data_IF_094611093146
#
_entry.id   IF_094611093146
#
_cell.length_a   1.000
_cell.length_b   1.000
_cell.length_c   1.000
_cell.angle_alpha   90.00
_cell.angle_beta   90.00
_cell.angle_gamma   90.00
#
_symmetry.space_group_name_H-M   'P 1'
#
loop_
_entity.id
_entity.type
_entity.pdbx_description
1 polymer ?
#
# COMPACT_ATOMS: atom_id res chain seq x y z
N UNK A 1 12.73 -14.21 13.99
CA UNK A 1 13.02 -13.87 13.02
C UNK A 1 12.43 -12.18 13.27
N UNK A 2 13.61 -11.02 13.15
CA UNK A 2 13.67 -9.55 13.17
C UNK A 2 13.56 -9.12 12.05
N UNK A 3 12.27 -8.03 11.84
CA UNK A 3 11.62 -7.91 10.09
C UNK A 3 12.05 -5.89 10.01
N UNK A 4 12.55 -5.66 9.73
CA UNK A 4 12.92 -4.36 8.97
C UNK A 4 12.04 -3.78 7.80
N UNK A 5 11.38 -3.04 8.59
CA UNK A 5 9.87 -2.16 7.78
C UNK A 5 10.35 -0.97 7.52
N UNK A 6 10.38 -0.79 6.06
CA UNK A 6 11.35 0.33 5.43
C UNK A 6 9.56 0.74 4.96
N UNK A 7 9.32 1.74 5.33
CA UNK A 7 8.19 3.31 4.92
C UNK A 7 7.36 2.35 6.42
N UNK A 8 7.86 2.54 6.83
CA UNK A 8 6.94 2.10 8.47
C UNK A 8 6.07 3.17 8.81
N UNK A 9 5.77 4.12 8.71
CA UNK A 9 4.56 5.31 8.84
C UNK A 9 3.82 5.73 7.68
N UNK A 10 4.24 4.97 6.68
CA UNK A 10 2.76 4.93 5.50
C UNK A 10 1.72 4.11 5.98
N UNK A 11 0.58 3.67 5.44
CA UNK A 11 -0.61 3.31 5.75
C UNK A 11 -0.27 1.86 5.61
N UNK A 12 0.15 1.19 4.89
CA UNK A 12 0.68 0.02 5.61
C UNK A 12 1.69 -1.33 6.35
N UNK A 13 2.64 0.14 6.15
CA UNK A 13 3.73 0.39 7.01
C UNK A 13 3.37 0.32 8.73
N UNK A 14 1.94 1.30 9.35
CA UNK A 14 1.48 1.56 10.55
C UNK A 14 0.95 0.53 10.36
N UNK A 15 0.36 -0.02 9.71
CA UNK A 15 -0.98 -1.42 9.72
C UNK A 15 0.03 -2.92 10.44
N UNK A 16 1.42 -2.40 9.69
CA UNK A 16 1.97 -3.72 10.07
C UNK A 16 2.96 -3.87 11.37
N UNK A 17 3.21 -2.50 11.53
CA UNK A 17 3.85 -2.59 12.90
C UNK A 17 2.89 -2.81 13.92
N UNK A 18 1.80 -1.92 14.10
CA UNK A 18 0.68 -1.98 15.05
C UNK A 18 0.60 -3.72 15.28
N UNK A 19 0.50 -4.50 13.96
CA UNK A 19 0.38 -5.86 14.14
C UNK A 19 1.35 -6.63 14.94
N UNK A 20 2.23 -6.14 14.41
CA UNK A 20 3.66 -6.41 15.00
C UNK A 20 3.68 -6.33 16.29
N UNK A 21 3.23 -5.63 16.86
CA UNK A 21 2.93 -5.14 18.48
C UNK A 21 2.29 -5.35 19.06
N UNK A 22 0.72 -6.43 18.37
CA UNK A 22 -0.22 -6.91 18.92
C UNK A 22 0.24 -8.11 19.01
N UNK A 23 0.95 -8.86 18.57
CA UNK A 23 1.40 -10.09 18.32
C UNK A 23 3.09 -10.75 18.75
N UNK A 24 3.38 -9.37 19.77
CA UNK A 24 4.93 -9.94 19.81
C UNK A 24 6.05 -9.99 18.96
N UNK A 25 5.68 -9.45 17.76
CA UNK A 25 6.77 -9.90 16.70
C UNK A 25 7.72 -8.75 16.86
N UNK A 26 8.91 -9.27 16.20
CA UNK A 26 10.19 -8.05 16.54
C UNK A 26 10.14 -7.56 15.16
N UNK A 27 10.54 -6.36 15.68
CA UNK A 27 10.86 -5.44 14.18
C UNK A 27 11.54 -4.04 14.18
N UNK A 28 12.02 -3.67 13.45
CA UNK A 28 12.63 -1.98 13.37
C UNK A 28 11.79 -1.41 12.57
N UNK A 29 11.37 -0.42 12.39
CA UNK A 29 10.64 0.84 11.58
C UNK A 29 11.43 1.34 11.29
N UNK A 30 11.69 2.04 9.61
CA UNK A 30 12.53 2.91 9.13
C UNK A 30 11.76 4.03 8.28
N UNK A 31 11.61 5.63 8.35
CA UNK A 31 11.00 6.04 7.71
C UNK A 31 11.39 7.59 7.94
N UNK A 32 11.27 8.19 6.54
CA UNK A 32 11.70 9.59 6.87
C UNK A 32 10.59 10.48 8.11
N UNK A 33 9.39 10.09 7.72
CA UNK A 33 8.80 10.73 8.86
C UNK A 33 8.88 10.61 10.11
N UNK A 34 9.93 9.55 10.69
CA UNK A 34 10.19 8.89 11.83
C UNK A 34 10.95 10.02 12.02
N UNK A 35 12.76 10.68 11.47
CA UNK A 35 13.90 10.62 11.72
C UNK A 35 14.31 10.81 10.38
N UNK A 36 14.85 12.21 9.99
CA UNK A 36 15.14 12.52 8.75
C UNK A 36 16.84 11.73 7.98
N UNK A 37 17.36 11.37 8.84
CA UNK A 37 18.20 10.19 8.79
C UNK A 37 18.01 9.13 7.61
N UNK A 38 16.75 8.82 8.38
CA UNK A 38 15.82 7.42 7.79
C UNK A 38 15.69 7.32 6.43
N UNK A 39 15.94 8.74 5.62
CA UNK A 39 15.77 8.96 4.48
C UNK A 39 16.40 7.92 3.11
N UNK A 40 15.59 7.17 2.75
CA UNK A 40 16.52 5.88 1.59
C UNK A 40 16.96 6.61 -0.01
N UNK A 41 16.58 7.91 -0.15
CA UNK A 41 17.14 8.40 -1.25
C UNK A 41 18.52 8.96 -1.09
N UNK A 42 19.13 8.56 -0.25
CA UNK A 42 20.54 9.15 0.84
C UNK A 42 21.50 7.55 0.40
N UNK A 43 22.22 8.00 -0.92
CA UNK A 43 23.45 6.82 -1.28
C UNK A 43 23.78 6.60 -0.23
N UNK A 44 24.39 5.24 0.32
CA UNK A 44 24.96 4.74 0.76
C UNK A 44 24.54 4.96 2.30
N UNK A 45 23.20 5.46 2.63
CA UNK A 45 22.59 5.42 4.23
C UNK A 45 23.12 4.84 5.21
N UNK A 46 24.40 5.36 6.01
CA UNK A 46 24.85 4.34 6.93
C UNK A 46 23.39 4.39 8.13
N UNK A 47 22.65 4.84 8.69
CA UNK A 47 21.39 4.10 9.17
C UNK A 47 20.67 3.10 8.65
N UNK A 48 20.89 3.05 7.35
CA UNK A 48 20.12 1.74 6.60
C UNK A 48 21.16 0.84 6.24
N UNK A 49 22.16 1.08 6.31
CA UNK A 49 23.37 -0.09 6.29
C UNK A 49 23.22 -0.97 7.91
N UNK A 50 22.95 -0.02 8.96
CA UNK A 50 22.72 -0.36 10.44
C UNK A 50 21.29 -1.33 10.59
N UNK A 51 20.63 -0.72 10.25
CA UNK A 51 19.20 -1.57 10.26
C UNK A 51 19.32 -2.89 9.97
N UNK A 52 19.86 -2.52 8.29
CA UNK A 52 20.15 -3.97 7.79
C UNK A 52 20.66 -5.20 8.32
N UNK A 53 22.13 -4.26 9.30
CA UNK A 53 23.00 -5.32 9.61
C UNK A 53 22.25 -6.20 11.12
N UNK A 54 21.41 -5.50 11.89
CA UNK A 54 20.25 -5.62 13.11
C UNK A 54 19.12 -6.91 12.35
N UNK A 55 18.37 -6.75 11.04
CA UNK A 55 17.27 -7.44 10.75
C UNK A 55 17.82 -8.70 10.04
N UNK A 56 16.89 -9.74 9.65
CA UNK A 56 16.98 -11.20 9.30
C UNK A 56 16.18 -10.90 8.32
N UNK A 57 14.91 -10.22 8.10
CA UNK A 57 14.27 -10.18 6.35
C UNK A 57 13.74 -8.19 6.94
N UNK A 58 13.47 -8.15 5.22
CA UNK A 58 13.20 -6.65 4.84
C UNK A 58 11.94 -6.55 4.26
N UNK A 59 10.96 -5.82 5.10
CA UNK A 59 9.90 -5.37 4.27
C UNK A 59 9.36 -4.34 3.48
N UNK A 60 9.77 -4.24 2.20
CA UNK A 60 10.18 -2.74 1.11
C UNK A 60 8.78 -2.13 0.68
N UNK A 61 8.23 -1.43 1.75
CA UNK A 61 6.89 -1.11 1.58
C UNK A 61 7.34 0.67 0.85
N UNK A 62 8.45 0.92 1.52
CA UNK A 62 8.37 2.54 1.14
C UNK A 62 8.43 3.23 -0.38
N UNK A 63 7.34 4.10 -0.43
CA UNK A 63 7.45 4.88 -1.73
C UNK A 63 6.60 6.15 -1.49
N UNK A 64 7.06 6.86 -2.76
CA UNK A 64 6.07 8.22 -2.65
C UNK A 64 4.98 8.19 -3.33
N UNK A 65 3.52 7.55 -2.84
CA UNK A 65 2.61 7.54 -3.41
C UNK A 65 1.18 8.26 -2.16
N UNK A 66 0.18 8.18 -2.89
CA UNK A 66 -1.11 8.43 -2.18
C UNK A 66 -2.19 8.03 -3.40
N UNK A 67 -2.96 8.22 -2.95
CA UNK A 67 -4.63 8.19 -3.48
C UNK A 67 -4.71 8.56 -4.88
N UNK A 68 -5.72 8.36 -5.39
CA UNK A 68 -5.73 9.25 -6.89
C UNK A 68 -5.62 10.61 -6.93
N UNK A 69 -6.29 11.36 -5.83
CA UNK A 69 -5.84 12.85 -6.25
C UNK A 69 -4.47 13.16 -6.01
N UNK A 70 -3.99 12.32 -5.32
CA UNK A 70 -2.32 12.60 -5.14
C UNK A 70 -1.57 12.41 -6.30
N UNK A 71 -1.78 11.11 -7.02
CA UNK A 71 -1.50 10.83 -7.91
C UNK A 71 -1.62 11.07 -9.27
N UNK A 72 -3.22 12.31 -9.55
CA UNK A 72 -3.18 12.69 -10.70
C UNK A 72 -2.52 13.73 -11.16
N UNK A 73 -1.97 14.39 -9.50
CA UNK A 73 -1.52 15.92 -9.88
C UNK A 73 0.17 15.57 -9.54
N UNK A 74 0.38 14.31 -9.13
CA UNK A 74 1.75 14.41 -8.50
C UNK A 74 3.02 13.21 -9.61
N UNK A 75 1.55 11.72 -10.36
CA UNK A 75 2.99 11.01 -10.72
C UNK A 75 3.87 11.42 -12.27
N UNK A 76 3.11 12.57 -12.99
CA UNK A 76 4.25 13.41 -13.88
C UNK A 76 5.17 14.17 -13.68
N UNK A 77 5.05 14.54 -12.44
CA UNK A 77 5.81 15.79 -11.74
C UNK A 77 7.46 14.99 -11.68
N UNK A 78 8.76 15.50 -12.35
CA UNK A 78 10.08 15.54 -12.56
C UNK A 78 10.27 14.96 -10.89
N UNK A 79 9.77 15.73 -10.09
CA UNK A 79 10.19 15.32 -8.42
C UNK A 79 10.02 13.92 -7.88
N UNK A 80 8.41 13.65 -8.28
CA UNK A 80 7.71 12.32 -7.80
C UNK A 80 8.60 11.48 -8.42
N UNK A 81 9.32 11.42 -9.80
CA UNK A 81 9.51 10.36 -11.25
C UNK A 81 11.03 10.01 -10.01
N UNK A 82 11.46 11.20 -9.66
CA UNK A 82 13.13 11.19 -9.07
C UNK A 82 13.45 10.60 -7.80
N UNK A 83 12.38 10.97 -7.18
CA UNK A 83 12.20 10.52 -5.73
C UNK A 83 12.43 8.95 -5.88
N UNK A 84 11.20 8.73 -6.52
CA UNK A 84 10.75 7.46 -6.05
C UNK A 84 11.89 6.00 -6.88
N UNK A 85 12.59 6.74 -8.46
CA UNK A 85 13.30 5.96 -8.58
C UNK A 85 15.25 6.03 -7.74
N UNK A 86 15.68 7.55 -7.18
CA UNK A 86 16.70 7.16 -6.20
C UNK A 86 16.51 6.34 -5.22
N UNK A 87 15.04 6.40 -4.68
CA UNK A 87 14.39 5.56 -3.39
C UNK A 87 14.55 4.55 -3.19
N UNK A 88 14.42 3.55 -4.76
CA UNK A 88 14.50 2.12 -5.54
C UNK A 88 16.17 1.78 -5.55
N UNK A 89 16.86 2.33 -6.08
CA UNK A 89 18.19 2.21 -6.41
C UNK A 89 19.18 1.95 -5.34
N UNK A 90 19.14 3.52 -4.13
CA UNK A 90 19.69 3.37 -3.26
C UNK A 90 19.29 1.60 -2.29
N UNK A 91 18.01 1.67 -1.99
CA UNK A 91 17.64 0.55 -1.00
C UNK A 91 17.96 -0.90 -1.96
N UNK A 92 17.74 -1.13 -2.80
CA UNK A 92 17.87 -2.56 -3.51
C UNK A 92 19.64 -2.76 -3.57
N UNK A 93 20.23 -1.44 -4.16
CA UNK A 93 21.82 -1.53 -3.54
C UNK A 93 21.96 -1.68 -2.18
N UNK A 94 21.46 -1.95 -1.02
CA UNK A 94 21.77 -1.85 0.19
C UNK A 94 21.29 -2.95 0.60
N UNK A 95 19.98 -3.32 -0.02
CA UNK A 95 20.00 -5.16 0.50
C UNK A 95 20.73 -5.37 -0.48
N UNK A 96 21.07 -5.91 -1.58
CA UNK A 96 22.29 -6.55 -2.22
C UNK A 96 23.17 -6.76 -1.46
N UNK A 97 24.32 -6.08 -1.04
CA UNK A 97 24.80 -5.47 -0.06
C UNK A 97 24.80 -6.52 1.27
N UNK A 98 23.69 -6.29 1.62
CA UNK A 98 23.63 -6.83 2.89
C UNK A 98 23.01 -8.38 2.86
N UNK A 99 23.09 -8.61 1.79
CA UNK A 99 22.17 -10.64 1.66
C UNK A 99 21.36 -10.70 2.04
N UNK A 100 20.31 -9.70 2.67
CA UNK A 100 18.69 -10.28 2.78
C UNK A 100 18.31 -11.00 2.35
N UNK A 101 17.04 -11.45 3.04
CA UNK A 101 15.98 -11.89 2.22
C UNK A 101 14.86 -10.74 2.15
N UNK A 102 14.11 -10.44 1.21
CA UNK A 102 13.01 -9.46 1.18
C UNK A 102 11.90 -9.80 0.67
N UNK A 103 10.85 -9.06 0.44
CA UNK A 103 9.68 -8.81 0.11
C UNK A 103 9.38 -6.75 -0.68
N UNK A 104 9.46 -7.18 -1.98
CA UNK A 104 8.89 -5.70 -2.26
C UNK A 104 8.03 -5.06 -3.03
N UNK A 105 7.04 -4.21 -2.31
CA UNK A 105 5.74 -4.20 -2.56
C UNK A 105 5.35 -3.60 -4.38
N UNK A 106 4.99 -3.93 -5.54
CA UNK A 106 4.76 -3.15 -6.01
C UNK A 106 2.84 -3.47 -6.16
N UNK A 107 2.18 -3.13 -7.54
CA UNK A 107 1.23 -2.79 -7.44
C UNK A 107 0.22 -3.52 -8.51
N UNK A 108 -1.13 -3.75 -8.57
CA UNK A 108 -1.77 -3.77 -9.99
C UNK A 108 -1.66 -2.64 -10.87
N UNK A 109 -1.01 -1.39 -10.79
CA UNK A 109 -1.06 -0.65 -11.40
C UNK A 109 0.68 -0.50 -12.52
N UNK A 110 1.66 -1.53 -12.00
CA UNK A 110 2.54 -2.18 -13.24
C UNK A 110 2.01 -2.66 -14.01
N UNK A 111 0.79 -3.16 -14.44
CA UNK A 111 0.16 -3.04 -15.66
C UNK A 111 -0.21 -2.33 -16.33
N UNK A 112 -0.26 -0.99 -15.97
CA UNK A 112 -0.48 0.45 -16.43
C UNK A 112 0.65 0.61 -17.60
N UNK A 113 0.86 0.94 -18.69
CA UNK A 113 1.97 1.45 -19.60
C UNK A 113 2.06 2.86 -19.24
N UNK A 114 0.40 3.36 -19.12
CA UNK A 114 1.05 4.84 -19.25
C UNK A 114 0.68 5.56 -17.54
N UNK A 115 0.82 4.84 -16.76
CA UNK A 115 0.86 5.63 -15.26
C UNK A 115 2.39 5.51 -14.86
N UNK A 116 3.26 6.71 -14.92
CA UNK A 116 4.85 6.52 -14.51
C UNK A 116 4.92 5.87 -13.31
N UNK A 117 3.88 6.31 -12.39
CA UNK A 117 3.92 5.36 -11.33
C UNK A 117 4.00 3.90 -11.47
N UNK A 118 3.05 3.47 -12.12
CA UNK A 118 3.29 1.86 -12.51
C UNK A 118 4.32 1.60 -13.07
N UNK A 119 5.02 2.71 -14.20
CA UNK A 119 5.98 1.90 -14.84
C UNK A 119 7.09 1.96 -13.56
N UNK A 120 7.88 2.68 -13.00
CA UNK A 120 8.59 2.57 -11.69
C UNK A 120 8.24 1.08 -11.07
N UNK A 121 7.18 1.06 -10.54
CA UNK A 121 7.07 -0.49 -10.19
C UNK A 121 7.23 -1.80 -10.56
N UNK A 122 7.42 -1.17 -12.41
CA UNK A 122 7.91 -2.72 -13.29
C UNK A 122 9.54 -2.76 -12.70
N UNK A 123 10.11 -1.40 -12.70
CA UNK A 123 11.43 -0.93 -12.43
C UNK A 123 12.02 -2.23 -11.22
N UNK A 124 11.19 -1.91 -10.18
CA UNK A 124 11.48 -2.23 -8.76
C UNK A 124 11.06 -3.82 -8.73
N UNK A 125 10.41 -4.29 -9.98
CA UNK A 125 10.48 -5.42 -9.83
C UNK A 125 11.01 -6.01 -10.43
N UNK A 126 11.83 -5.73 -11.37
CA UNK A 126 13.34 -6.20 -12.07
C UNK A 126 14.32 -6.60 -11.30
N UNK A 127 14.30 -5.32 -10.36
CA UNK A 127 15.49 -5.00 -9.39
C UNK A 127 15.32 -6.70 -8.33
N UNK A 128 14.07 -6.53 -8.00
CA UNK A 128 13.71 -7.68 -7.06
C UNK A 128 13.50 -8.72 -7.91
N UNK A 129 13.70 -9.20 -8.92
CA UNK A 129 13.69 -10.73 -9.82
C UNK A 129 15.34 -10.58 -9.78
N UNK A 130 16.10 -9.56 -9.86
CA UNK A 130 17.44 -9.92 -10.25
C UNK A 130 18.48 -10.35 -8.72
N UNK A 131 17.46 -9.46 -7.95
CA UNK A 131 18.31 -10.31 -6.55
C UNK A 131 17.35 -11.00 -5.51
N UNK A 132 16.38 -11.99 -6.50
CA UNK A 132 15.93 -12.98 -6.03
C UNK A 132 15.29 -13.46 -4.59
N UNK A 133 14.42 -11.85 -4.62
CA UNK A 133 13.49 -11.19 -3.83
C UNK A 133 11.89 -11.61 -4.34
N UNK A 134 10.89 -11.30 -2.93
CA UNK A 134 9.53 -12.13 -3.59
C UNK A 134 9.07 -10.08 -4.23
N UNK A 135 8.44 -10.29 -5.36
CA UNK A 135 7.29 -9.32 -5.27
C UNK A 135 6.48 -9.68 -5.07
N UNK A 136 5.45 -8.86 -4.43
CA UNK A 136 3.99 -8.50 -4.40
C UNK A 136 3.01 -7.54 -4.85
N UNK A 137 1.95 -7.69 -5.97
CA UNK A 137 1.10 -6.60 -6.01
C UNK A 137 0.08 -6.49 -5.38
N UNK A 138 -0.32 -5.38 -4.91
CA UNK A 138 -1.19 -5.07 -3.95
C UNK A 138 -2.54 -4.21 -4.84
N UNK A 139 -3.36 -4.32 -4.71
CA UNK A 139 -4.52 -3.93 -5.63
C UNK A 139 -5.10 -2.84 -4.12
N UNK A 140 -6.02 -2.56 -3.85
CA UNK A 140 -6.22 -1.03 -3.17
C UNK A 140 -6.28 -1.42 -1.27
N UNK A 141 -5.29 -1.09 -1.39
CA UNK A 141 -5.15 -1.90 0.62
C UNK A 141 -6.04 -0.28 1.12
N UNK A 142 -6.78 -0.38 2.32
CA UNK A 142 -7.40 0.84 2.77
C UNK A 142 -6.91 0.24 4.46
N UNK A 143 -6.59 1.57 5.21
CA UNK A 143 -6.81 1.18 6.63
C UNK A 143 -6.60 2.16 7.10
N UNK A 144 -5.72 3.11 8.72
CA UNK A 144 -5.94 4.63 8.71
C UNK A 144 -4.97 5.29 8.20
N UNK A 145 -5.13 6.47 7.72
CA UNK A 145 -4.04 7.16 7.42
C UNK A 145 -4.24 8.70 8.47
N UNK A 146 -2.85 9.05 8.35
CA UNK A 146 -3.14 10.34 9.13
C UNK A 146 -2.65 11.30 8.00
N UNK A 147 -2.06 11.55 6.94
CA UNK A 147 -1.51 12.46 6.11
C UNK A 147 -2.82 12.21 4.79
N UNK A 148 -3.24 13.18 5.03
CA UNK A 148 -4.86 13.88 4.26
C UNK A 148 -4.54 14.16 2.89
N UNK A 149 -3.26 14.22 2.47
CA UNK A 149 -2.96 14.81 1.57
C UNK A 149 -2.87 13.49 -0.09
N UNK A 150 -2.12 12.61 0.91
CA UNK A 150 -1.86 11.14 0.00
C UNK A 150 -3.48 10.42 0.50
N UNK A 151 -4.70 10.53 1.33
CA UNK A 151 -5.29 9.76 1.78
C UNK A 151 -6.14 9.38 0.29
N UNK A 152 -6.43 7.86 0.95
CA UNK A 152 -7.23 7.03 -0.06
C UNK A 152 -8.95 7.30 -0.04
N UNK A 153 -9.68 6.72 -0.76
CA UNK A 153 -10.83 7.11 -1.02
C UNK A 153 -11.89 6.66 0.32
N UNK A 154 -11.60 6.00 1.11
CA UNK A 154 -12.32 5.41 2.27
C UNK A 154 -11.99 6.03 3.16
N UNK A 155 -10.65 6.36 3.63
CA UNK A 155 -10.23 7.68 3.95
C UNK A 155 -11.08 9.16 4.47
N UNK A 156 -10.59 9.32 2.79
CA UNK A 156 -11.44 10.63 2.35
C UNK A 156 -12.75 10.71 2.36
N UNK A 157 -13.66 9.31 2.26
CA UNK A 157 -14.72 9.57 2.92
C UNK A 157 -15.26 9.56 3.97
N UNK A 158 -14.41 9.04 4.95
CA UNK A 158 -15.23 8.81 6.49
C UNK A 158 -15.12 10.42 7.06
N UNK A 159 -13.73 10.79 6.91
CA UNK A 159 -13.94 12.55 7.19
C UNK A 159 -14.89 13.56 6.23
N UNK A 160 -15.11 13.40 5.63
CA UNK A 160 -16.27 13.66 4.65
C UNK A 160 -17.55 13.61 5.03
N UNK A 161 -18.25 12.61 5.19
CA UNK A 161 -19.23 11.81 6.00
C UNK A 161 -19.64 12.43 7.46
N UNK A 162 -17.86 12.19 8.31
CA UNK A 162 -18.20 12.79 9.74
C UNK A 162 -18.15 14.47 9.48
N UNK A 163 -17.07 15.25 8.71
CA UNK A 163 -16.93 16.42 9.17
C UNK A 163 -18.08 17.50 8.40
N UNK A 164 -18.52 17.36 7.21
CA UNK A 164 -19.32 17.68 6.27
C UNK A 164 -20.70 17.19 5.92
N UNK A 165 -21.07 16.15 6.50
CA UNK A 165 -22.21 15.00 5.90
C UNK A 165 -22.34 15.11 4.63
N UNK A 166 -21.75 15.16 3.72
CA UNK A 166 -21.39 15.39 2.25
C UNK A 166 -20.20 15.09 1.77
N UNK A 167 -20.41 13.41 1.48
CA UNK A 167 -19.01 12.99 0.11
C UNK A 167 -19.14 13.43 -1.01
N UNK A 168 -18.95 14.76 -1.48
CA UNK A 168 -18.67 14.91 -2.44
C UNK A 168 -17.45 14.27 -2.93
N UNK A 169 -17.67 13.71 -4.58
CA UNK A 169 -16.56 12.53 -5.09
C UNK A 169 -16.18 13.29 -6.11
N UNK A 170 -15.06 12.59 -6.73
CA UNK A 170 -13.97 13.17 -7.63
C UNK A 170 -14.78 12.67 -8.91
N UNK A 171 -15.36 11.66 -9.08
CA UNK A 171 -15.57 10.37 -10.41
C UNK A 171 -17.34 10.67 -10.28
N UNK A 172 -17.66 9.86 -11.10
CA UNK A 172 -19.31 9.35 -10.79
C UNK A 172 -19.15 8.14 -10.29
N UNK A 173 -18.25 7.52 -9.69
CA UNK A 173 -18.16 6.41 -8.61
C UNK A 173 -18.39 4.60 -9.73
N UNK A 174 -18.79 4.96 -11.10
CA UNK A 174 -19.03 3.79 -11.36
C UNK A 174 -17.80 2.93 -11.48
N UNK A 175 -16.92 3.12 -11.65
CA UNK A 175 -15.27 2.37 -11.41
C UNK A 175 -15.51 1.41 -10.14
N UNK A 176 -14.36 0.38 -10.53
CA UNK A 176 -14.83 -0.60 -9.46
C UNK A 176 -13.15 -1.04 -9.24
N UNK A 177 -12.82 -1.11 -8.03
CA UNK A 177 -12.00 -1.78 -7.18
C UNK A 177 -12.41 -2.72 -6.31
N UNK A 178 -11.44 -3.65 -6.35
CA UNK A 178 -10.38 -4.59 -5.41
C UNK A 178 -10.24 -4.11 -3.64
N UNK A 179 -10.87 -3.52 -2.90
CA UNK A 179 -10.71 -3.11 -1.23
C UNK A 179 -10.20 -4.55 -0.29
N UNK A 180 -9.04 -4.27 0.55
CA UNK A 180 -7.81 -4.89 1.29
C UNK A 180 -8.03 -4.24 2.39
N UNK A 181 -8.31 -4.99 3.58
CA UNK A 181 -7.63 -4.16 4.65
C UNK A 181 -6.04 -4.42 5.10
N UNK A 182 -6.28 -3.31 5.42
CA UNK A 182 -4.30 -3.10 6.15
C UNK A 182 -4.08 -4.37 7.05
N UNK A 183 -4.96 -4.80 7.93
CA UNK A 183 -4.90 -5.88 8.68
C UNK A 183 -4.39 -7.08 8.21
N UNK A 184 -5.24 -7.33 7.23
CA UNK A 184 -5.51 -8.42 6.15
C UNK A 184 -4.06 -8.60 5.40
N UNK A 185 -3.98 -7.34 5.18
CA UNK A 185 -2.70 -6.94 3.82
C UNK A 185 -0.84 -7.70 4.84
N UNK A 186 -1.43 -7.26 6.23
CA UNK A 186 -0.10 -7.39 7.15
C UNK A 186 0.06 -8.93 7.72
N UNK A 187 -1.18 -9.53 8.10
CA UNK A 187 -0.91 -11.14 7.93
C UNK A 187 -0.32 -12.02 6.44
N UNK A 188 -0.78 -10.96 5.46
CA UNK A 188 -0.66 -11.55 4.27
C UNK A 188 1.17 -12.03 4.40
N UNK A 189 1.47 -10.56 4.10
CA UNK A 189 3.11 -10.23 3.78
C UNK A 189 3.70 -11.03 5.23
N UNK A 190 3.53 -10.76 6.37
CA UNK A 190 3.92 -11.69 7.33
C UNK A 190 4.20 -13.26 6.70
N UNK A 191 2.75 -13.68 6.50
CA UNK A 191 2.96 -15.18 6.43
C UNK A 191 3.92 -15.70 4.76
N UNK A 192 3.48 -14.87 3.89
CA UNK A 192 4.83 -14.86 2.87
C UNK A 192 6.50 -15.12 3.31
N UNK A 193 6.73 -13.82 4.30
CA UNK A 193 7.74 -13.96 5.19
C UNK A 193 8.62 -14.78 5.66
N UNK A 194 7.38 -15.71 6.39
CA UNK A 194 7.60 -17.16 6.65
C UNK A 194 8.08 -18.24 6.33
N UNK A 195 7.20 -18.18 4.87
CA UNK A 195 7.16 -19.61 4.06
C UNK A 195 8.58 -18.56 2.36
N UNK A 196 9.01 -18.05 3.20
CA UNK A 196 9.69 -17.15 1.77
C UNK A 196 10.37 -18.47 1.28
N UNK A 197 11.40 -19.48 1.40
CA UNK A 197 12.25 -20.01 0.72
C UNK A 197 10.87 -21.09 -0.28
N UNK A 198 9.87 -21.65 0.20
CA UNK A 198 8.98 -22.17 -0.47
C UNK A 198 8.35 -21.29 -1.11
N UNK A 199 8.26 -20.39 -1.75
CA UNK A 199 7.65 -19.26 -2.77
C UNK A 199 8.43 -19.33 -4.07
N UNK A 200 7.69 -19.49 -5.31
CA UNK A 200 8.79 -19.91 -6.15
C UNK A 200 8.54 -18.31 -6.80
N UNK A 201 10.03 -17.96 -7.10
CA UNK A 201 10.39 -16.53 -7.60
C UNK A 201 9.63 -15.94 -9.16
N UNK A 202 9.00 -17.08 -10.08
CA UNK A 202 8.55 -16.96 -10.96
C UNK A 202 7.21 -16.88 -11.64
N UNK A 203 6.62 -17.08 -10.00
CA UNK A 203 5.10 -16.55 -10.11
C UNK A 203 4.32 -15.06 -9.33
N UNK A 204 3.72 -14.11 -9.67
CA UNK A 204 3.18 -13.12 -9.23
C UNK A 204 2.56 -13.32 -8.45
N UNK A 205 2.78 -12.78 -7.00
CA UNK A 205 1.55 -13.22 -6.11
C UNK A 205 0.76 -11.73 -5.65
N UNK A 206 -0.29 -11.51 -6.02
CA UNK A 206 -1.46 -10.83 -5.73
C UNK A 206 -2.36 -10.80 -4.77
N UNK A 207 -2.22 -9.89 -4.05
CA UNK A 207 -2.91 -9.53 -2.78
C UNK A 207 -4.18 -8.58 -3.27
N UNK A 208 -5.28 -9.38 -2.94
CA UNK A 208 -6.82 -8.46 -3.22
C UNK A 208 -7.80 -9.35 -2.43
N UNK A 209 -8.84 -8.04 -2.21
CA UNK A 209 -9.58 -8.79 -1.92
C UNK A 209 -10.72 -9.94 -2.37
N UNK A 210 -10.69 -9.79 -3.64
CA UNK A 210 -11.18 -11.26 -4.37
C UNK A 210 -12.84 -10.43 -4.50
N UNK A 211 -12.87 -9.49 -4.18
CA UNK A 211 -14.37 -8.77 -4.19
C UNK A 211 -14.23 -7.66 -4.92
N UNK A 212 -14.70 -7.14 -5.95
CA UNK A 212 -14.94 -5.66 -6.90
C UNK A 212 -15.97 -5.27 -6.29
N UNK A 213 -15.90 -3.82 -5.77
CA UNK A 213 -16.80 -2.75 -5.28
C UNK A 213 -16.57 -1.91 -6.41
N UNK A 214 -17.63 -1.16 -6.58
CA UNK A 214 -18.07 0.26 -7.02
C UNK A 214 -17.07 1.48 -5.98
N UNK A 215 -16.95 2.86 -6.85
CA UNK A 215 -16.99 3.71 -5.51
C UNK A 215 -18.07 4.13 -5.35
N UNK A 216 -18.94 4.18 -5.65
CA UNK A 216 -20.02 4.64 -5.24
C UNK A 216 -20.57 3.62 -4.22
N UNK A 217 -20.35 2.14 -4.18
CA UNK A 217 -21.05 1.25 -3.03
C UNK A 217 -20.01 1.77 -1.69
N UNK A 218 -19.10 1.78 -2.33
CA UNK A 218 -18.09 2.52 -0.70
C UNK A 218 -18.81 3.63 -0.04
N UNK A 219 -19.30 4.17 -1.08
CA UNK A 219 -19.34 5.96 -0.38
C UNK A 219 -21.04 5.46 0.23
N UNK A 220 -21.53 4.38 -0.36
CA UNK A 220 -22.75 4.33 0.44
C UNK A 220 -22.60 3.16 1.89
N UNK A 221 -21.85 2.34 2.13
CA UNK A 221 -21.07 2.12 3.16
C UNK A 221 -20.64 3.20 4.46
N UNK A 222 -20.00 3.80 3.70
CA UNK A 222 -19.25 5.36 4.58
C UNK A 222 -20.42 6.24 4.45
N UNK A 223 -21.90 6.21 3.92
CA UNK A 223 -22.73 7.04 4.12
C UNK A 223 -23.29 6.62 5.37
N UNK A 224 -23.43 5.27 5.69
CA UNK A 224 -24.71 4.39 6.16
C UNK A 224 -23.98 4.25 8.12
N UNK A 225 -22.65 4.83 8.05
CA UNK A 225 -22.36 4.83 8.82
C UNK A 225 -22.56 6.38 9.84
N UNK A 226 -22.66 7.25 9.12
CA UNK A 226 -22.93 8.94 9.66
C UNK A 226 -23.77 8.94 9.14
N UNK A 227 -24.96 9.35 9.96
CA UNK A 227 -26.90 9.29 10.12
C UNK A 227 -26.53 10.83 8.80
N UNK A 228 -27.76 11.04 7.96
CA UNK A 228 -27.83 12.34 7.67
C UNK A 228 -26.43 12.73 6.55
N UNK A 229 -26.25 11.50 5.78
CA UNK A 229 -24.84 11.82 5.13
C UNK A 229 -25.48 11.86 3.70
N UNK A 230 -25.22 12.82 2.94
CA UNK A 230 -25.49 12.97 1.53
C UNK A 230 -24.15 12.41 0.25
N UNK A 231 -24.68 11.39 -0.76
CA UNK A 231 -23.48 11.43 -1.80
C UNK A 231 -23.66 12.49 -2.74
N UNK A 232 -22.73 12.97 -3.12
CA UNK A 232 -22.63 13.46 -4.57
C UNK A 232 -21.74 13.52 -4.89
N UNK A 233 -22.16 12.50 -6.46
CA UNK A 233 -21.03 11.95 -7.73
C UNK A 233 -21.05 13.07 -8.47
N UNK A 234 -19.32 13.04 -9.31
CA UNK A 234 -19.44 14.11 -10.09
C UNK A 234 -19.90 13.84 -11.54
N UNK A 235 -19.37 14.29 -12.72
CA UNK A 235 -19.73 14.04 -13.93
C UNK A 235 -18.59 13.04 -14.66
N UNK A 236 -17.25 13.42 -14.06
CA UNK A 236 -16.11 13.01 -14.32
C UNK A 236 -15.89 11.16 -13.93
N UNK A 237 -14.88 10.81 -14.89
CA UNK A 237 -14.76 9.36 -15.14
C UNK A 237 -13.04 9.03 -14.10
N UNK A 238 -12.72 8.12 -13.98
CA UNK A 238 -11.31 7.94 -13.50
C UNK A 238 -10.21 8.23 -14.70
N UNK A 239 -9.47 8.99 -14.35
CA UNK A 239 -8.27 8.99 -15.21
C UNK A 239 -7.00 8.42 -14.98
N UNK A 240 -6.63 8.11 -13.57
CA UNK A 240 -5.74 7.47 -12.69
C UNK A 240 -5.55 5.83 -13.44
N UNK A 241 -6.82 5.34 -13.23
CA UNK A 241 -6.24 3.82 -13.68
C UNK A 241 -7.71 3.36 -15.16
N UNK A 242 -8.16 4.91 -15.38
CA UNK A 242 -9.04 4.72 -16.56
C UNK A 242 -9.81 3.42 -16.58
N UNK A 243 -10.33 2.91 -15.48
CA UNK A 243 -11.81 1.74 -15.16
C UNK A 243 -11.26 1.03 -15.92
N UNK A 244 -9.43 0.63 -15.75
CA UNK A 244 -8.84 -0.66 -15.73
C UNK A 244 -9.03 -1.36 -14.88
N UNK A 245 -10.07 -3.07 -15.08
CA UNK A 245 -10.04 -4.04 -13.92
C UNK A 245 -9.49 -5.32 -14.70
N UNK A 246 -8.51 -4.88 -13.67
CA UNK A 246 -6.92 -6.48 -13.82
C UNK A 246 -7.48 -7.60 -13.23
N UNK A 247 -7.93 -8.57 -12.96
CA UNK A 247 -8.53 -9.84 -12.25
C UNK A 247 -6.85 -9.76 -11.35
N UNK A 248 -6.83 -10.05 -10.00
CA UNK A 248 -5.98 -10.95 -10.02
C UNK A 248 -5.74 -12.41 -9.92
N UNK A 249 -4.24 -12.53 -10.18
CA UNK A 249 -4.15 -14.35 -10.48
C UNK A 249 -4.28 -14.64 -8.81
N UNK A 250 -5.19 -15.86 -9.30
CA UNK A 250 -5.23 -16.57 -7.79
C UNK A 250 -4.18 -17.52 -6.75
N UNK A 251 -2.92 -17.44 -7.35
CA UNK A 251 -2.30 -18.36 -6.84
C UNK A 251 -1.56 -17.95 -5.49
N UNK A 252 -1.47 -16.54 -4.91
CA UNK A 252 -1.60 -16.16 -3.68
C UNK A 252 -2.72 -17.22 -2.73
N UNK A 253 -4.01 -17.59 -2.82
CA UNK A 253 -4.55 -18.63 -2.04
C UNK A 253 -4.05 -19.78 -1.36
N UNK A 254 -2.80 -20.37 -2.47
CA UNK A 254 -2.25 -21.02 -1.60
C UNK A 254 -1.65 -21.06 -0.42
N UNK A 255 -1.35 -19.43 -0.08
CA UNK A 255 -0.88 -19.16 1.34
C UNK A 255 -1.61 -18.69 2.10
N UNK A 256 -2.57 -17.91 1.45
CA UNK A 256 -3.05 -16.98 2.18
C UNK A 256 -4.45 -16.49 1.99
N UNK A 257 -5.75 -15.71 2.30
CA UNK A 257 -7.06 -15.42 1.83
C UNK A 257 -7.26 -14.75 2.61
N UNK A 258 -8.02 -14.02 2.31
CA UNK A 258 -8.45 -12.16 2.85
C UNK A 258 -9.76 -12.86 4.11
N UNK A 259 -10.19 -12.05 5.04
CA UNK A 259 -10.93 -12.62 5.95
C UNK A 259 -11.49 -11.41 6.18
N UNK A 260 -11.33 -10.02 6.53
CA UNK A 260 -12.30 -8.82 6.80
C UNK A 260 -13.01 -8.24 5.43
N UNK A 261 -14.27 -8.28 5.55
CA UNK A 261 -15.41 -8.04 4.93
C UNK A 261 -14.96 -6.38 4.59
N UNK A 262 -15.11 -6.08 3.38
CA UNK A 262 -15.26 -4.09 3.34
C UNK A 262 -16.53 -3.32 4.35
N UNK A 263 -17.04 -3.72 4.58
CA UNK A 263 -18.41 -3.20 5.14
C UNK A 263 -17.94 -3.01 6.63
N UNK A 264 -17.51 -4.49 7.01
CA UNK A 264 -16.62 -4.24 8.79
C UNK A 264 -15.25 -3.93 8.62
N UNK A 265 -14.58 -3.82 7.66
CA UNK A 265 -13.06 -3.38 7.65
C UNK A 265 -13.85 -1.34 7.46
N UNK A 266 -14.47 -1.26 7.24
CA UNK A 266 -14.31 0.54 7.28
C UNK A 266 -14.94 0.74 8.44
N UNK A 267 -16.15 0.33 9.23
CA UNK A 267 -16.15 0.49 10.19
C UNK A 267 -15.01 0.63 11.55
N UNK A 268 -14.16 -0.61 11.32
CA UNK A 268 -13.23 -0.72 12.04
C UNK A 268 -12.40 0.66 11.66
N UNK A 269 -12.13 0.76 10.58
CA UNK A 269 -11.16 2.22 10.43
C UNK A 269 -11.68 3.71 10.85
N UNK A 270 -13.09 3.38 10.59
CA UNK A 270 -13.55 4.65 11.37
C UNK A 270 -13.61 4.57 12.69
N UNK A 271 -13.39 3.77 13.75
CA UNK A 271 -13.70 3.34 15.16
C UNK A 271 -12.48 3.74 15.31
N UNK A 272 -11.06 3.13 14.93
CA UNK A 272 -9.73 3.34 14.89
C UNK A 272 -9.23 4.77 14.44
N UNK A 273 -9.93 5.19 14.15
CA UNK A 273 -9.43 7.16 14.00
C UNK A 273 -10.49 7.91 14.55
N UNK A 274 -11.36 7.66 15.63
CA UNK A 274 -12.18 7.92 16.62
C UNK A 274 -13.05 8.78 16.50
N UNK A 275 -13.62 8.38 14.98
CA UNK A 275 -14.88 9.14 14.36
C UNK A 275 -15.92 8.49 14.44
N UNK A 276 -16.09 7.55 14.99
CA UNK A 276 -17.21 6.77 15.37
C UNK A 276 -17.78 6.85 16.87
#
# INVERSE_FOLDING_TARGET
MKYLILGSSGQIGTALTQWCDNNEIAYEGFDIARAQQEDLRVEQNPRLMEALSNADFVMFLAYDVGGSRYLGGKQNQLEFISNNARLMEYTFQAIHDSGKPFIFISSQMANLSFSPYGALKVVGEHYTRALGGITVKLWNVYGVETDMEKSHVITDFIHKAKDTRCIDMITDGTESRQFLHAEDCSRCLLTLAEQYESIPRDQELHIASGSWNTILEVAELVASLFPGTTIQPAEAKDEVQQDARIDPDPFIQKYWTPTIQLEAGIHRVANDMGLL
#
